data_IF_667062253209
#
_entry.id   IF_667062253209
#
_cell.length_a   1.000
_cell.length_b   1.000
_cell.length_c   1.000
_cell.angle_alpha   90.00
_cell.angle_beta   90.00
_cell.angle_gamma   90.00
#
_symmetry.space_group_name_H-M   'P 1'
#
loop_
_entity.id
_entity.type
_entity.pdbx_description
1 polymer ?
#
# COMPACT_ATOMS: atom_id res chain seq x y z
N UNK A 1 -28.83 15.65 2.04
CA UNK A 1 -29.41 14.35 2.18
C UNK A 1 -29.97 14.55 0.35
N UNK A 2 -29.71 12.86 -0.55
CA UNK A 2 -30.24 12.65 -1.75
C UNK A 2 -31.49 12.70 -1.49
N UNK A 3 -32.53 13.39 -2.76
CA UNK A 3 -33.94 12.94 -2.80
C UNK A 3 -34.28 11.18 -2.33
N UNK A 4 -33.13 10.15 -3.18
CA UNK A 4 -33.23 9.09 -2.94
C UNK A 4 -33.07 8.42 -1.46
N UNK A 5 -32.23 9.09 -0.97
CA UNK A 5 -32.79 8.34 0.67
C UNK A 5 -33.28 9.29 1.63
N UNK A 6 -33.99 10.45 1.21
CA UNK A 6 -35.09 10.40 1.95
C UNK A 6 -36.20 9.74 1.70
N UNK A 7 -36.22 9.44 0.49
CA UNK A 7 -37.54 8.46 0.47
C UNK A 7 -37.50 7.20 1.02
N UNK A 8 -36.29 6.83 1.02
CA UNK A 8 -35.71 5.75 1.56
C UNK A 8 -36.24 5.49 3.03
N UNK A 9 -35.76 6.46 3.55
CA UNK A 9 -35.95 7.18 4.97
C UNK A 9 -37.51 6.56 5.61
N UNK A 10 -38.13 7.74 4.45
CA UNK A 10 -39.67 7.64 4.49
C UNK A 10 -40.65 6.12 4.29
N UNK A 11 -40.34 5.61 3.67
CA UNK A 11 -40.77 4.23 3.38
C UNK A 11 -40.67 3.55 4.58
N UNK A 12 -39.24 3.18 5.22
CA UNK A 12 -38.98 2.94 6.50
C UNK A 12 -39.66 2.93 7.51
N UNK A 13 -39.86 4.17 7.50
CA UNK A 13 -40.85 5.07 8.89
C UNK A 13 -42.32 3.92 8.99
N UNK A 14 -42.70 4.26 7.67
CA UNK A 14 -44.32 3.85 7.17
C UNK A 14 -44.14 2.19 7.66
N UNK A 15 -43.30 1.64 7.18
CA UNK A 15 -43.00 0.21 7.55
C UNK A 15 -42.94 -0.01 9.00
N UNK A 16 -42.15 0.81 9.35
CA UNK A 16 -42.36 0.79 11.16
C UNK A 16 -43.40 1.12 12.23
N UNK A 17 -44.52 2.34 11.04
CA UNK A 17 -45.71 2.35 11.68
C UNK A 17 -46.58 1.63 11.64
N UNK A 18 -46.42 0.69 10.56
CA UNK A 18 -47.21 -0.18 10.51
C UNK A 18 -48.13 -1.20 11.58
N UNK A 19 -47.41 -1.72 12.65
CA UNK A 19 -48.44 -2.37 13.46
C UNK A 19 -48.93 -1.32 14.46
N UNK A 20 -48.49 -0.14 14.52
CA UNK A 20 -49.55 0.60 15.38
C UNK A 20 -50.83 0.88 15.13
N UNK A 21 -50.68 1.09 13.30
CA UNK A 21 -51.88 1.32 12.82
C UNK A 21 -52.83 -0.40 12.91
N UNK A 22 -51.92 -1.73 12.87
CA UNK A 22 -52.73 -2.61 13.19
C UNK A 22 -53.45 -2.70 14.34
N UNK A 23 -52.33 -2.35 15.78
CA UNK A 23 -52.70 -1.98 17.22
C UNK A 23 -54.55 -1.47 16.99
N UNK A 24 -54.05 0.03 16.58
CA UNK A 24 -55.59 0.98 16.39
C UNK A 24 -57.09 -0.07 15.71
N UNK A 25 -56.64 -0.57 15.00
CA UNK A 25 -57.40 -1.18 13.98
C UNK A 25 -57.90 -2.59 14.99
N UNK A 26 -57.35 -3.15 15.34
CA UNK A 26 -57.74 -4.29 16.05
C UNK A 26 -58.03 -4.57 17.51
N UNK A 27 -57.77 -3.90 18.48
CA UNK A 27 -57.78 -3.47 19.73
C UNK A 27 -58.45 -1.99 19.93
N UNK A 28 -58.51 -1.05 19.04
CA UNK A 28 -58.89 -0.23 19.35
C UNK A 28 -58.02 1.56 19.90
N UNK A 29 -58.13 2.94 19.91
CA UNK A 29 -57.26 3.62 20.88
C UNK A 29 -57.21 3.48 22.51
N UNK A 30 -57.93 2.59 22.94
CA UNK A 30 -57.77 2.38 24.42
C UNK A 30 -56.72 1.37 25.19
N UNK A 31 -55.66 1.51 26.21
CA UNK A 31 -54.72 0.73 26.53
C UNK A 31 -55.93 -0.02 27.35
N UNK A 32 -55.56 -1.50 26.79
CA UNK A 32 -56.31 -2.58 27.75
C UNK A 32 -55.46 -2.74 29.08
N UNK A 33 -56.82 -3.17 29.83
CA UNK A 33 -55.92 -3.82 31.10
C UNK A 33 -56.03 -5.67 31.53
N UNK A 34 -56.10 -6.01 30.41
CA UNK A 34 -56.56 -7.33 30.51
C UNK A 34 -55.14 -7.60 29.61
N UNK A 35 -54.39 -8.52 30.85
CA UNK A 35 -53.12 -9.71 30.67
C UNK A 35 -53.28 -10.39 28.83
N UNK A 36 -54.64 -11.06 29.14
CA UNK A 36 -54.97 -11.93 27.88
C UNK A 36 -54.58 -11.11 26.40
N UNK A 37 -55.13 -9.88 25.91
CA UNK A 37 -54.97 -9.26 24.90
C UNK A 37 -53.44 -8.53 25.00
N UNK A 38 -52.78 -8.44 26.18
CA UNK A 38 -51.26 -8.20 25.82
C UNK A 38 -50.38 -9.02 25.04
N UNK A 39 -51.08 -10.60 26.09
CA UNK A 39 -50.14 -12.01 25.13
C UNK A 39 -50.70 -11.57 23.77
N UNK A 40 -52.02 -11.72 23.13
CA UNK A 40 -52.16 -11.80 22.07
C UNK A 40 -51.59 -10.48 20.87
N UNK A 41 -51.69 -9.38 21.70
CA UNK A 41 -50.79 -7.86 20.96
C UNK A 41 -49.22 -8.76 20.38
N UNK A 42 -48.57 -9.05 21.69
CA UNK A 42 -47.24 -9.58 21.45
C UNK A 42 -47.26 -10.37 20.77
N UNK A 43 -48.02 -11.52 20.41
CA UNK A 43 -48.03 -12.90 19.25
C UNK A 43 -48.14 -12.24 18.20
N UNK A 44 -48.80 -11.24 17.96
CA UNK A 44 -49.48 -10.50 16.71
C UNK A 44 -48.49 -9.58 16.24
N UNK A 45 -47.79 -8.46 16.70
CA UNK A 45 -46.66 -7.82 16.84
C UNK A 45 -45.31 -8.17 16.77
N UNK A 46 -45.02 -9.44 17.27
CA UNK A 46 -43.90 -10.53 16.97
C UNK A 46 -43.68 -10.53 15.49
N UNK A 47 -44.74 -11.32 15.05
CA UNK A 47 -45.28 -12.09 13.41
C UNK A 47 -44.61 -11.64 12.93
N UNK A 48 -45.27 -10.07 12.72
CA UNK A 48 -45.22 -8.72 11.85
C UNK A 48 -43.25 -7.55 12.10
N UNK A 49 -43.29 -7.77 13.16
CA UNK A 49 -41.65 -7.06 13.38
C UNK A 49 -40.59 -7.67 13.46
N UNK A 50 -40.85 -9.14 14.00
CA UNK A 50 -39.50 -9.69 13.96
C UNK A 50 -39.07 -10.33 12.21
N UNK A 51 -39.97 -10.50 11.36
CA UNK A 51 -39.50 -10.28 9.84
C UNK A 51 -39.05 -9.20 9.57
N UNK A 52 -39.36 -7.94 9.78
CA UNK A 52 -38.89 -6.97 9.20
C UNK A 52 -37.95 -6.39 10.06
N UNK A 53 -37.80 -6.84 10.54
CA UNK A 53 -36.47 -6.16 11.80
C UNK A 53 -35.20 -7.20 11.34
N UNK A 54 -35.83 -8.45 11.48
CA UNK A 54 -34.33 -8.92 10.73
C UNK A 54 -34.29 -9.16 9.36
N UNK A 55 -34.64 -8.86 8.51
CA UNK A 55 -34.66 -8.37 7.10
C UNK A 55 -33.57 -6.85 7.19
N UNK A 56 -34.56 -5.89 7.73
CA UNK A 56 -33.69 -4.70 8.10
C UNK A 56 -31.82 -5.00 8.97
N UNK A 57 -32.33 -5.61 9.78
CA UNK A 57 -30.71 -6.00 10.75
C UNK A 57 -29.74 -6.76 9.25
N UNK A 58 -30.40 -8.05 8.62
CA UNK A 58 -29.68 -7.84 7.63
C UNK A 58 -29.27 -7.27 6.68
N UNK A 59 -30.12 -6.41 5.99
CA UNK A 59 -29.67 -5.29 4.89
C UNK A 59 -28.44 -4.14 5.76
N UNK A 60 -28.47 -4.26 6.92
CA UNK A 60 -27.47 -3.08 7.99
C UNK A 60 -26.01 -3.93 7.94
N UNK A 61 -26.16 -5.34 8.07
CA UNK A 61 -25.10 -5.97 8.52
C UNK A 61 -24.34 -6.20 6.95
N UNK A 62 -25.25 -6.62 5.94
CA UNK A 62 -24.34 -6.39 4.49
C UNK A 62 -23.79 -5.13 3.89
N UNK A 63 -24.36 -4.09 4.56
CA UNK A 63 -23.84 -2.73 4.09
C UNK A 63 -22.93 -2.55 4.68
N UNK A 64 -22.49 -2.91 5.97
CA UNK A 64 -21.81 -2.94 7.10
C UNK A 64 -20.81 -3.20 6.54
N UNK A 65 -20.75 -5.11 6.00
CA UNK A 65 -19.85 -5.87 5.81
C UNK A 65 -19.07 -5.10 4.27
N UNK A 66 -19.73 -4.67 3.35
CA UNK A 66 -19.47 -3.75 2.39
C UNK A 66 -18.62 -2.48 2.50
N UNK A 67 -18.80 -1.93 3.34
CA UNK A 67 -18.39 0.08 4.23
C UNK A 67 -16.63 -0.92 4.58
N UNK A 68 -17.19 -2.06 5.60
CA UNK A 68 -15.48 -2.63 6.07
C UNK A 68 -14.74 -3.01 5.39
N UNK A 69 -15.15 -3.70 4.08
CA UNK A 69 -14.21 -4.20 3.57
C UNK A 69 -13.26 -2.99 2.21
N UNK A 70 -14.37 -2.20 2.13
CA UNK A 70 -13.72 -0.61 1.23
C UNK A 70 -12.77 -0.48 2.39
N UNK A 71 -12.95 0.39 3.72
CA UNK A 71 -12.06 0.66 4.71
C UNK A 71 -10.68 -0.32 4.76
N UNK A 72 -10.85 -1.56 4.84
CA UNK A 72 -9.58 -2.72 5.02
C UNK A 72 -9.12 -2.34 3.65
N UNK A 73 -9.57 -2.45 2.53
CA UNK A 73 -8.77 -2.00 1.39
C UNK A 73 -7.72 -1.03 1.46
N UNK A 74 -8.41 0.44 1.84
CA UNK A 74 -7.65 1.36 2.63
C UNK A 74 -6.22 1.79 2.80
N UNK A 75 -6.93 0.62 4.23
CA UNK A 75 -6.04 0.57 5.19
C UNK A 75 -4.72 -0.16 4.99
N UNK A 76 -5.28 -1.42 4.10
CA UNK A 76 -3.98 -2.23 3.80
C UNK A 76 -3.06 -1.53 2.61
N UNK A 77 -3.44 -0.48 1.78
CA UNK A 77 -3.23 0.04 1.00
C UNK A 77 -1.92 1.11 1.64
N UNK A 78 -3.05 2.04 2.43
CA UNK A 78 -2.05 2.66 3.62
C UNK A 78 -1.12 2.25 4.15
N UNK A 79 -1.16 1.15 4.90
CA UNK A 79 -0.23 0.08 5.38
C UNK A 79 1.26 -0.12 4.84
N UNK A 80 1.11 -0.55 3.81
CA UNK A 80 2.12 -0.81 2.86
C UNK A 80 2.86 0.34 2.75
N UNK A 81 2.03 1.41 1.99
CA UNK A 81 2.96 2.58 1.51
C UNK A 81 3.67 2.94 2.90
N UNK A 82 3.14 3.15 4.11
CA UNK A 82 3.93 3.58 4.76
C UNK A 82 4.88 3.13 5.43
N UNK A 83 4.75 1.87 5.69
CA UNK A 83 6.07 0.90 5.53
C UNK A 83 7.00 0.85 4.61
N UNK A 84 6.88 0.95 3.28
CA UNK A 84 7.42 1.29 2.24
C UNK A 84 8.15 2.28 2.33
N UNK A 85 7.74 3.65 2.74
CA UNK A 85 8.74 4.81 3.19
C UNK A 85 9.57 4.79 4.36
N UNK A 86 9.00 3.74 4.89
CA UNK A 86 10.09 4.03 6.89
C UNK A 86 11.10 2.99 6.26
N UNK A 87 11.08 1.78 5.44
CA UNK A 87 11.89 0.79 5.22
C UNK A 87 12.56 1.57 3.90
N UNK A 88 12.46 2.35 3.36
CA UNK A 88 13.22 3.20 1.98
C UNK A 88 13.82 4.09 2.93
N UNK A 89 13.37 5.04 3.98
CA UNK A 89 14.19 6.01 4.72
C UNK A 89 15.21 4.89 5.90
N UNK A 90 15.21 4.06 6.17
CA UNK A 90 15.45 3.39 7.02
C UNK A 90 17.00 3.02 6.09
N UNK A 91 16.77 2.63 4.95
CA UNK A 91 18.12 1.90 4.22
C UNK A 91 18.86 2.73 3.53
N UNK A 92 17.83 3.82 3.08
CA UNK A 92 19.10 5.27 2.12
C UNK A 92 19.53 5.69 3.30
N UNK A 93 19.51 5.71 4.45
CA UNK A 93 20.16 6.50 5.79
C UNK A 93 21.71 5.44 5.68
N UNK A 94 21.52 4.98 6.00
CA UNK A 94 22.11 3.58 6.46
C UNK A 94 22.91 3.42 4.97
N UNK A 95 22.63 3.31 3.79
CA UNK A 95 23.51 3.54 2.69
C UNK A 95 24.39 4.72 2.25
N UNK A 96 23.73 5.95 2.61
CA UNK A 96 24.40 7.06 2.42
C UNK A 96 25.80 6.70 3.54
N UNK A 97 25.65 6.51 4.65
CA UNK A 97 26.39 6.10 5.70
C UNK A 97 28.27 5.20 5.42
N UNK A 98 27.06 4.48 4.68
CA UNK A 98 28.14 2.83 4.13
C UNK A 98 29.07 3.24 2.83
N UNK A 99 28.72 4.57 2.18
CA UNK A 99 28.91 4.83 0.85
C UNK A 99 29.78 5.79 1.24
N UNK A 100 30.20 6.31 2.56
CA UNK A 100 31.19 7.21 2.64
C UNK A 100 32.15 7.15 3.32
N UNK A 101 31.83 5.41 4.31
CA UNK A 101 33.06 4.81 4.49
C UNK A 101 34.31 4.31 3.65
N UNK A 102 35.40 4.43 4.15
CA UNK A 102 36.74 4.56 3.68
C UNK A 102 37.05 3.09 2.75
N UNK A 103 37.39 2.46 1.66
CA UNK A 103 37.44 1.43 0.88
C UNK A 103 38.99 1.48 0.67
N UNK A 104 39.45 2.50 0.02
CA UNK A 104 41.12 2.57 -0.10
C UNK A 104 41.52 3.87 0.57
N UNK A 105 42.61 3.53 0.47
CA UNK A 105 43.54 5.21 1.58
C UNK A 105 42.86 6.05 0.07
N UNK A 106 42.39 7.03 1.48
CA UNK A 106 42.24 8.29 1.11
C UNK A 106 40.36 8.06 0.27
N UNK A 107 40.24 7.10 -0.70
CA UNK A 107 39.07 7.14 -1.15
C UNK A 107 37.42 6.10 -0.36
N UNK A 108 36.54 7.02 -0.02
CA UNK A 108 35.00 6.49 0.02
C UNK A 108 34.54 5.07 -0.74
N UNK A 109 33.40 4.63 -0.99
CA UNK A 109 32.91 3.75 -1.68
C UNK A 109 32.59 4.25 -2.85
N UNK A 110 31.47 5.40 -2.22
CA UNK A 110 30.93 6.73 -3.15
C UNK A 110 32.06 6.82 -4.36
N UNK A 111 33.07 7.48 -4.23
CA UNK A 111 34.25 7.67 -5.13
C UNK A 111 34.53 7.11 -6.02
N UNK A 112 34.95 5.62 -5.32
CA UNK A 112 35.12 4.81 -6.23
C UNK A 112 34.26 3.85 -6.91
N UNK A 113 32.84 4.17 -6.91
CA UNK A 113 31.66 3.45 -7.40
C UNK A 113 32.06 4.89 -8.65
N UNK A 114 31.49 6.10 -8.35
CA UNK A 114 31.26 6.90 -9.63
C UNK A 114 32.75 7.06 -10.49
N UNK A 115 33.89 6.71 -9.88
CA UNK A 115 34.96 6.49 -11.00
C UNK A 115 34.58 5.26 -12.47
N UNK A 116 34.07 3.73 -11.83
CA UNK A 116 33.97 2.91 -12.45
C UNK A 116 32.93 2.71 -13.46
N UNK A 117 31.76 2.91 -12.42
CA UNK A 117 30.06 2.15 -12.48
C UNK A 117 29.62 3.14 -13.33
N UNK A 118 30.03 4.43 -14.28
CA UNK A 118 29.59 4.96 -15.13
C UNK A 118 29.88 5.16 -16.56
N UNK A 119 30.06 3.44 -17.18
CA UNK A 119 30.88 3.59 -18.06
C UNK A 119 30.11 3.98 -19.58
N UNK A 120 30.45 4.12 -20.58
CA UNK A 120 30.26 5.01 -21.71
C UNK A 120 28.99 3.91 -22.45
N UNK A 121 28.92 2.60 -22.03
CA UNK A 121 28.32 1.33 -22.95
C UNK A 121 27.77 0.74 -21.74
N UNK A 122 27.00 -0.49 -22.48
CA UNK A 122 26.06 -1.31 -21.56
C UNK A 122 27.30 -3.12 -21.51
N UNK A 123 27.71 -3.09 -22.97
CA UNK A 123 28.71 -3.58 -22.94
C UNK A 123 30.39 -3.85 -21.64
N UNK A 124 30.17 -2.58 -21.51
CA UNK A 124 31.51 -2.16 -20.90
C UNK A 124 31.35 -2.82 -18.87
N UNK A 125 29.65 -2.85 -19.20
CA UNK A 125 29.47 -3.20 -17.68
C UNK A 125 29.62 -5.19 -17.71
N UNK A 126 29.90 -5.12 -18.75
CA UNK A 126 30.04 -7.45 -19.18
C UNK A 126 31.62 -7.03 -19.25
N UNK A 127 32.61 -6.30 -18.86
CA UNK A 127 34.04 -6.67 -18.58
C UNK A 127 34.49 -7.53 -17.24
N UNK A 128 35.36 -8.34 -17.32
CA UNK A 128 35.37 -9.11 -16.45
C UNK A 128 36.70 -8.23 -15.52
N UNK A 129 37.26 -7.37 -15.96
CA UNK A 129 38.20 -6.58 -14.60
C UNK A 129 37.02 -5.45 -13.84
N UNK A 130 35.81 -5.16 -14.52
CA UNK A 130 34.70 -4.30 -14.05
C UNK A 130 33.91 -5.26 -13.15
N UNK A 131 34.00 -6.33 -13.68
CA UNK A 131 33.49 -7.47 -12.71
C UNK A 131 34.04 -7.89 -11.38
N UNK A 132 35.75 -7.84 -11.57
CA UNK A 132 36.50 -8.69 -10.74
C UNK A 132 36.79 -7.39 -9.88
N UNK A 133 36.54 -5.95 -9.81
CA UNK A 133 36.55 -4.70 -9.23
C UNK A 133 35.17 -4.69 -8.14
N UNK A 134 34.13 -5.01 -9.14
CA UNK A 134 32.90 -4.89 -8.81
C UNK A 134 32.30 -6.25 -7.32
N UNK A 135 33.59 -7.10 -7.59
CA UNK A 135 33.75 -8.09 -6.31
C UNK A 135 34.78 -7.98 -5.30
N UNK A 136 35.52 -7.17 -5.54
CA UNK A 136 36.33 -6.69 -4.54
C UNK A 136 36.09 -5.48 -3.79
N UNK A 137 35.49 -4.52 -3.88
CA UNK A 137 34.33 -4.08 -3.37
C UNK A 137 33.19 -4.08 -2.66
N UNK A 138 32.49 -5.23 -3.50
CA UNK A 138 31.83 -6.23 -2.35
C UNK A 138 31.72 -6.83 -1.36
N UNK A 139 33.21 -7.30 -1.31
CA UNK A 139 34.38 -8.15 -0.19
C UNK A 139 34.47 -7.46 0.86
N UNK A 140 34.94 -5.80 0.52
CA UNK A 140 35.62 -5.03 1.51
C UNK A 140 34.29 -4.11 1.92
N UNK A 141 33.24 -3.79 1.32
CA UNK A 141 32.13 -2.88 1.66
C UNK A 141 30.71 -3.47 1.49
N UNK A 142 30.19 -5.25 1.93
CA UNK A 142 29.10 -5.74 1.61
C UNK A 142 27.85 -5.06 1.70
N UNK A 143 27.77 -4.11 2.61
CA UNK A 143 26.25 -3.72 3.15
C UNK A 143 25.89 -2.75 2.54
N UNK A 144 27.14 -1.61 1.02
CA UNK A 144 26.55 -0.45 0.37
C UNK A 144 25.57 -1.17 -0.61
N UNK A 145 26.24 -2.33 -1.16
CA UNK A 145 25.30 -3.44 -2.09
C UNK A 145 24.46 -3.90 -1.50
N UNK A 146 24.56 -4.76 -0.31
CA UNK A 146 22.92 -4.88 0.36
C UNK A 146 22.27 -4.33 0.65
N UNK A 147 22.28 -3.32 1.17
CA UNK A 147 21.27 -2.18 1.07
C UNK A 147 20.85 -1.41 -0.36
N UNK A 148 21.65 -1.42 -1.16
CA UNK A 148 20.96 -1.20 -2.25
C UNK A 148 20.11 -2.22 -3.10
N UNK A 149 20.36 -3.30 -3.21
CA UNK A 149 19.70 -4.67 -3.10
C UNK A 149 18.06 -4.88 -2.77
N UNK A 150 18.53 -4.30 -1.34
CA UNK A 150 16.88 -4.16 -0.40
C UNK A 150 15.95 -2.96 -0.85
N UNK A 151 16.58 -1.87 -1.30
CA UNK A 151 15.63 -0.82 -2.10
C UNK A 151 15.27 -1.07 -3.14
N UNK A 152 15.61 -1.70 -4.16
CA UNK A 152 14.59 -2.57 -5.39
C UNK A 152 13.23 -3.18 -5.40
N UNK A 153 13.32 -4.08 -4.08
CA UNK A 153 11.96 -4.65 -4.13
C UNK A 153 11.05 -3.82 -3.70
N UNK A 154 11.60 -2.76 -3.04
CA UNK A 154 10.65 -1.64 -1.91
C UNK A 154 9.97 -0.52 -3.71
N UNK A 155 10.88 -0.38 -4.60
CA UNK A 155 10.38 0.09 -5.78
C UNK A 155 9.64 -0.77 -6.74
N UNK A 156 10.06 -1.68 -6.64
CA UNK A 156 9.31 -2.68 -7.60
C UNK A 156 7.63 -2.65 -7.07
N UNK A 157 7.44 -3.17 -5.80
CA UNK A 157 6.52 -3.11 -5.10
C UNK A 157 5.01 -1.62 -5.21
N UNK A 158 5.98 -0.48 -5.10
CA UNK A 158 5.38 0.65 -5.27
C UNK A 158 5.34 0.97 -6.79
N UNK A 159 5.99 0.32 -7.80
CA UNK A 159 5.71 0.03 -9.35
C UNK A 159 4.34 -0.64 -9.61
N UNK A 160 4.64 -1.95 -8.81
CA UNK A 160 3.34 -2.56 -9.45
C UNK A 160 1.53 -1.90 -8.68
N UNK A 161 1.79 -1.37 -7.47
CA UNK A 161 0.89 -0.68 -6.96
C UNK A 161 0.32 0.50 -8.10
N UNK A 162 -1.11 0.07 -9.00
CA UNK A 162 -1.12 0.65 -9.71
C UNK A 162 -2.57 1.94 -9.34
N UNK A 163 -2.33 2.42 -7.90
CA UNK A 163 -3.14 3.36 -7.71
C UNK A 163 -2.26 4.57 -7.17
N UNK A 164 -3.07 5.77 -7.44
CA UNK A 164 -2.43 7.07 -7.03
C UNK A 164 -1.72 7.38 -6.21
N UNK A 165 -2.23 6.55 -4.71
CA UNK A 165 -1.43 7.16 -3.48
C UNK A 165 0.14 6.19 -4.17
N UNK A 166 0.23 4.92 -4.68
CA UNK A 166 1.71 4.46 -4.71
C UNK A 166 2.22 4.81 -5.64
N UNK A 167 1.60 5.65 -6.88
CA UNK A 167 2.89 6.43 -7.87
C UNK A 167 3.27 7.48 -7.31
N UNK A 168 2.04 8.59 -6.46
CA UNK A 168 3.07 9.56 -5.56
C UNK A 168 3.74 9.57 -4.67
N UNK A 169 3.56 7.89 -4.44
CA UNK A 169 4.99 7.57 -2.85
C UNK A 169 5.88 6.60 -3.78
N UNK A 170 6.10 6.00 -5.38
CA UNK A 170 7.18 6.54 -5.93
C UNK A 170 8.04 7.71 -6.39
N UNK A 171 7.21 8.40 -6.92
CA UNK A 171 7.82 9.49 -7.18
C UNK A 171 8.49 10.56 -5.94
N UNK A 172 8.41 10.43 -4.64
CA UNK A 172 8.75 11.21 -3.89
C UNK A 172 9.86 10.04 -3.13
N UNK A 173 9.93 8.70 -3.21
CA UNK A 173 10.74 7.96 -3.11
C UNK A 173 11.82 8.12 -4.02
N UNK A 174 12.36 8.18 -5.09
CA UNK A 174 12.86 8.33 -6.18
C UNK A 174 13.33 9.51 -6.04
N UNK A 175 12.47 10.67 -5.51
CA UNK A 175 13.03 11.99 -5.31
C UNK A 175 13.73 11.82 -4.08
N UNK A 176 13.50 11.35 -3.08
CA UNK A 176 13.94 11.31 -1.88
C UNK A 176 15.67 10.83 -1.39
N UNK A 177 16.03 9.48 -2.40
CA UNK A 177 16.58 8.65 -3.10
C UNK A 177 17.93 9.64 -3.81
N UNK A 178 17.40 10.40 -4.47
CA UNK A 178 18.41 11.31 -5.62
C UNK A 178 18.64 12.81 -4.47
N UNK A 179 17.75 13.20 -3.49
CA UNK A 179 18.38 14.03 -2.93
C UNK A 179 19.50 13.92 -1.99
N UNK A 180 18.98 12.68 -1.31
CA UNK A 180 20.22 11.70 -0.23
C UNK A 180 21.49 11.36 -0.69
N UNK A 181 21.40 10.68 -1.86
CA UNK A 181 22.87 9.59 -2.55
C UNK A 181 23.32 10.87 -3.56
N UNK A 182 23.00 11.72 -4.39
CA UNK A 182 23.06 12.16 -5.78
C UNK A 182 22.56 11.27 -6.72
N UNK A 183 22.23 11.81 -7.89
CA UNK A 183 21.84 11.14 -8.89
C UNK A 183 22.49 10.37 -9.55
N UNK A 184 23.81 10.46 -9.41
CA UNK A 184 25.42 10.30 -9.90
C UNK A 184 25.64 8.92 -9.09
N UNK A 185 25.17 8.88 -7.94
CA UNK A 185 25.58 7.35 -7.38
C UNK A 185 24.29 6.65 -7.15
N UNK A 186 23.22 6.83 -7.43
CA UNK A 186 22.12 6.38 -8.09
C UNK A 186 22.26 5.37 -9.10
N UNK A 187 23.18 6.28 -10.36
CA UNK A 187 23.31 5.46 -11.65
C UNK A 187 24.48 4.34 -11.80
N UNK A 188 25.85 4.86 -10.61
CA UNK A 188 26.56 4.11 -10.41
C UNK A 188 26.25 2.70 -9.29
N UNK A 189 25.30 2.76 -8.57
CA UNK A 189 24.90 2.06 -7.93
C UNK A 189 23.64 1.04 -8.98
N UNK A 190 23.20 1.34 -9.65
CA UNK A 190 22.56 0.47 -10.61
C UNK A 190 23.40 -0.19 -11.46
N UNK A 191 24.15 0.73 -11.86
CA UNK A 191 25.86 -0.40 -12.63
C UNK A 191 26.40 -1.25 -12.33
N UNK A 192 26.73 -1.13 -10.66
CA UNK A 192 27.22 -1.71 -9.79
C UNK A 192 26.56 -3.35 -9.71
N UNK A 193 25.07 -2.97 -9.33
CA UNK A 193 24.36 -3.70 -8.95
C UNK A 193 24.34 -4.96 -10.21
N UNK A 194 24.29 -4.31 -11.59
CA UNK A 194 23.71 -5.10 -12.98
C UNK A 194 25.00 -6.04 -12.63
N UNK A 195 26.64 -5.51 -12.67
CA UNK A 195 27.27 -6.07 -13.25
C UNK A 195 27.78 -7.01 -12.00
N UNK A 196 27.46 -6.67 -10.91
CA UNK A 196 27.60 -8.06 -9.82
C UNK A 196 26.53 -9.07 -10.06
N UNK A 197 25.53 -8.89 -10.56
CA UNK A 197 24.23 -9.96 -10.73
C UNK A 197 24.34 -10.50 -12.22
N UNK A 198 25.18 -10.00 -12.71
CA UNK A 198 25.38 -10.18 -14.49
C UNK A 198 23.90 -9.99 -14.85
N UNK A 199 23.18 -8.82 -14.49
CA UNK A 199 21.44 -9.34 -15.09
C UNK A 199 20.94 -10.14 -15.00
N UNK A 200 21.08 -11.29 -14.30
CA UNK A 200 20.32 -12.59 -13.98
C UNK A 200 19.20 -12.00 -13.05
N UNK A 201 19.09 -10.69 -12.65
CA UNK A 201 18.02 -10.00 -11.33
C UNK A 201 17.45 -9.31 -12.53
N UNK A 202 16.27 -9.67 -12.80
CA UNK A 202 15.06 -9.06 -13.64
C UNK A 202 14.62 -7.59 -12.50
N UNK A 203 15.46 -6.79 -12.34
CA UNK A 203 15.12 -5.73 -11.84
C UNK A 203 15.22 -4.38 -12.82
N UNK A 204 13.79 -3.32 -12.17
CA UNK A 204 13.37 -2.74 -13.32
C UNK A 204 14.68 -1.23 -12.43
N UNK A 205 15.11 -1.37 -13.04
CA UNK A 205 16.85 -0.63 -13.11
C UNK A 205 16.08 1.19 -13.45
N UNK A 206 16.20 1.89 -12.69
CA UNK A 206 15.62 3.18 -12.49
C UNK A 206 16.42 4.08 -12.66
N UNK A 207 17.62 4.58 -12.71
CA UNK A 207 18.71 5.38 -12.56
C UNK A 207 19.60 5.30 -13.77
N UNK A 208 20.35 4.18 -14.05
CA UNK A 208 20.81 4.07 -14.94
C UNK A 208 20.24 4.08 -16.91
N UNK A 209 20.39 5.40 -17.31
CA UNK A 209 20.35 5.51 -18.54
C UNK A 209 20.68 4.13 -19.64
N UNK A 210 21.76 3.28 -19.08
CA UNK A 210 22.28 2.25 -20.27
C UNK A 210 21.09 0.88 -19.65
N UNK A 211 20.41 0.81 -18.29
CA UNK A 211 19.64 0.17 -18.05
C UNK A 211 18.09 0.07 -18.32
N UNK A 212 17.60 0.96 -18.53
CA UNK A 212 16.48 1.49 -19.01
C UNK A 212 16.17 1.50 -20.21
N UNK A 213 17.13 1.32 -21.12
CA UNK A 213 16.50 0.95 -22.51
C UNK A 213 16.59 -0.55 -23.02
N UNK A 214 17.53 -1.11 -21.79
CA UNK A 214 17.30 -2.43 -22.14
C UNK A 214 16.09 -3.63 -21.93
N UNK A 215 15.30 -3.10 -21.02
CA UNK A 215 14.26 -3.61 -20.41
C UNK A 215 12.96 -3.36 -21.35
#
# INVERSE_FOLDING_TARGET
MSKRTALGIGILLLLYALPLVVYIYTFGTELTNSHTRWAEFGSALSGIYAPIVAITTLVVLFAQVMLQKQINEHQYVQSHIEQARADLEFYCVQLAEALDQTLLPGQTVRQVLHQNFQPSSLAALDDDSLRALASNIHANAPTALALWFAIYPILAGLIAGKSAPFEMTLHSSVAKLIAMLSFETCIALDNYHRTRTEGRMSTPYRFSPLLSEAA
#
